data_IF_919768367810
#
_entry.id   IF_919768367810
#
_cell.length_a   1.000
_cell.length_b   1.000
_cell.length_c   1.000
_cell.angle_alpha   90.00
_cell.angle_beta   90.00
_cell.angle_gamma   90.00
#
_symmetry.space_group_name_H-M   'P 1'
#
loop_
_entity.id
_entity.type
_entity.pdbx_description
1 polymer ?
#
# COMPACT_ATOMS: atom_id res chain seq x y z
N UNK A 1 -19.01 12.15 52.66
CA UNK A 1 -19.67 12.45 51.86
C UNK A 1 -18.54 12.35 50.49
N UNK A 2 -18.02 11.39 49.57
CA UNK A 2 -16.74 11.35 49.21
C UNK A 2 -17.37 10.90 47.96
N UNK A 3 -17.97 11.40 46.83
CA UNK A 3 -19.11 10.91 45.47
C UNK A 3 -18.37 12.07 44.90
N UNK A 4 -17.05 12.56 44.79
CA UNK A 4 -16.23 13.14 43.85
C UNK A 4 -15.00 12.44 43.26
N UNK A 5 -15.53 12.24 42.06
CA UNK A 5 -14.52 11.50 40.74
C UNK A 5 -13.38 9.99 40.71
N UNK A 6 -14.57 9.45 40.77
CA UNK A 6 -14.00 7.72 40.03
C UNK A 6 -14.34 8.59 38.50
N UNK A 7 -13.45 9.27 37.64
CA UNK A 7 -13.62 9.09 36.21
C UNK A 7 -12.40 7.73 36.17
N UNK A 8 -12.91 6.83 35.98
CA UNK A 8 -12.27 5.70 35.68
C UNK A 8 -11.74 5.34 34.33
N UNK A 9 -10.60 5.74 33.91
CA UNK A 9 -9.68 5.45 32.41
C UNK A 9 -10.41 4.38 31.63
N UNK A 10 -11.36 4.25 31.15
CA UNK A 10 -12.23 3.15 30.50
C UNK A 10 -12.14 3.95 29.21
N UNK A 11 -10.86 3.77 28.30
CA UNK A 11 -11.21 3.99 26.89
C UNK A 11 -11.61 3.73 26.01
N UNK A 12 -12.47 2.62 26.01
CA UNK A 12 -13.12 1.72 25.57
C UNK A 12 -14.92 2.48 25.78
N UNK A 13 -15.26 2.92 26.85
CA UNK A 13 -16.30 3.71 27.19
C UNK A 13 -16.28 4.87 26.60
N UNK A 14 -14.97 5.30 26.82
CA UNK A 14 -15.95 7.22 26.31
C UNK A 14 -15.65 6.85 25.22
N UNK A 15 -14.65 6.05 23.88
CA UNK A 15 -14.59 6.15 22.76
C UNK A 15 -15.91 5.97 21.89
N UNK A 16 -16.73 4.85 22.44
CA UNK A 16 -18.52 4.65 22.43
C UNK A 16 -18.81 5.61 22.68
N UNK A 17 -19.03 6.18 23.44
CA UNK A 17 -19.88 7.53 24.14
C UNK A 17 -19.44 8.31 23.06
N UNK A 18 -17.97 8.80 22.58
CA UNK A 18 -17.34 9.97 21.74
C UNK A 18 -18.94 9.55 20.33
N UNK A 19 -18.36 8.25 20.01
CA UNK A 19 -19.04 7.97 18.17
C UNK A 19 -20.78 8.76 18.65
N UNK A 20 -21.44 7.66 19.74
CA UNK A 20 -22.80 7.55 19.63
C UNK A 20 -22.89 9.40 20.00
N UNK A 21 -22.29 10.30 20.80
CA UNK A 21 -22.69 11.88 20.90
C UNK A 21 -22.19 12.48 19.09
N UNK A 22 -21.15 12.02 18.68
CA UNK A 22 -21.11 12.58 17.36
C UNK A 22 -21.56 12.02 16.28
N UNK A 23 -22.42 10.87 16.24
CA UNK A 23 -23.23 10.24 15.18
C UNK A 23 -24.59 11.21 15.55
N UNK A 24 -24.66 11.28 16.83
CA UNK A 24 -26.33 12.26 17.52
C UNK A 24 -26.43 13.37 16.96
N UNK A 25 -25.02 14.06 17.28
CA UNK A 25 -24.59 15.55 17.06
C UNK A 25 -24.57 15.78 15.45
N UNK A 26 -23.86 15.23 14.91
CA UNK A 26 -23.56 15.53 13.42
C UNK A 26 -25.02 15.08 12.55
N UNK A 27 -24.87 14.14 12.65
CA UNK A 27 -26.12 13.31 11.92
C UNK A 27 -27.51 13.79 12.38
N UNK A 28 -28.12 13.38 13.92
CA UNK A 28 -29.42 13.58 14.37
C UNK A 28 -29.73 15.43 14.03
N UNK A 29 -28.57 15.90 14.35
CA UNK A 29 -29.18 16.88 14.02
C UNK A 29 -29.45 17.87 13.10
N UNK A 30 -28.77 17.33 12.08
CA UNK A 30 -29.43 18.10 10.50
C UNK A 30 -30.86 17.41 10.36
N UNK A 31 -30.82 15.72 10.45
CA UNK A 31 -32.22 15.02 10.15
C UNK A 31 -32.98 15.77 11.39
N UNK A 32 -33.38 16.28 12.54
CA UNK A 32 -34.35 17.10 13.41
C UNK A 32 -34.56 18.49 12.39
N UNK A 33 -33.56 19.26 12.74
CA UNK A 33 -33.47 20.20 11.67
C UNK A 33 -34.64 20.09 10.28
N UNK A 34 -34.15 19.04 9.32
CA UNK A 34 -35.46 18.96 7.95
C UNK A 34 -36.47 18.19 8.55
N UNK A 35 -36.49 17.27 9.61
CA UNK A 35 -37.85 16.62 9.96
C UNK A 35 -38.72 17.60 10.23
N UNK A 36 -38.42 18.40 10.57
CA UNK A 36 -39.78 19.35 11.67
C UNK A 36 -40.04 20.37 10.38
N UNK A 37 -39.37 20.78 9.66
CA UNK A 37 -39.20 21.16 8.36
C UNK A 37 -40.16 20.91 7.05
N UNK A 38 -39.79 19.55 6.72
CA UNK A 38 -40.27 18.64 5.61
C UNK A 38 -41.06 17.67 5.84
N UNK A 39 -41.13 17.23 7.33
CA UNK A 39 -41.34 16.11 7.66
C UNK A 39 -40.52 14.75 8.02
N UNK A 40 -41.11 13.98 8.73
CA UNK A 40 -40.39 13.20 8.94
C UNK A 40 -39.62 11.95 7.61
N UNK A 41 -40.40 11.63 6.98
CA UNK A 41 -40.10 10.36 6.50
C UNK A 41 -38.84 11.55 5.26
N UNK A 42 -39.45 12.87 4.58
CA UNK A 42 -38.49 13.56 3.47
C UNK A 42 -37.05 13.93 4.23
N UNK A 43 -37.31 14.66 5.43
CA UNK A 43 -36.40 15.67 6.22
C UNK A 43 -35.52 13.97 6.11
N UNK A 44 -35.64 12.65 6.42
CA UNK A 44 -34.29 11.67 6.61
C UNK A 44 -34.13 11.26 5.71
N UNK A 45 -34.82 11.18 4.28
CA UNK A 45 -34.43 11.03 3.00
C UNK A 45 -32.65 11.90 2.29
N UNK A 46 -33.07 13.57 2.83
CA UNK A 46 -32.43 14.25 2.55
C UNK A 46 -31.34 14.75 3.47
N UNK A 47 -31.57 14.20 4.70
CA UNK A 47 -30.46 14.16 5.58
C UNK A 47 -29.77 13.03 5.37
N UNK A 48 -29.80 12.05 4.74
CA UNK A 48 -29.05 10.70 4.13
C UNK A 48 -28.29 10.98 2.73
N UNK A 49 -28.90 11.88 2.01
CA UNK A 49 -28.32 12.08 0.83
C UNK A 49 -27.51 13.17 1.24
N UNK A 50 -27.64 14.11 1.91
CA UNK A 50 -26.24 15.00 2.74
C UNK A 50 -25.24 14.10 3.00
N UNK A 51 -25.65 13.09 3.97
CA UNK A 51 -24.21 12.40 4.27
C UNK A 51 -23.76 11.71 3.02
N UNK A 52 -24.30 10.99 2.52
CA UNK A 52 -24.26 10.17 1.41
C UNK A 52 -23.31 11.33 0.77
N UNK A 53 -23.26 12.85 -0.13
CA UNK A 53 -22.71 13.52 -0.51
C UNK A 53 -21.22 14.33 0.44
N UNK A 54 -21.69 14.41 1.61
CA UNK A 54 -20.06 14.49 2.51
C UNK A 54 -19.20 13.18 2.01
N UNK A 55 -19.88 12.63 2.74
CA UNK A 55 -18.68 10.75 2.41
C UNK A 55 -18.54 10.45 0.59
N UNK A 56 -18.89 10.86 0.17
CA UNK A 56 -18.43 11.10 -1.41
C UNK A 56 -17.59 12.40 -1.44
N UNK A 57 -17.29 13.17 -0.85
CA UNK A 57 -16.15 14.14 -1.01
C UNK A 57 -15.08 13.73 -0.15
N UNK A 58 -15.32 13.40 0.85
CA UNK A 58 -14.70 12.58 1.74
C UNK A 58 -13.46 11.54 1.15
N UNK A 59 -14.21 10.71 0.36
CA UNK A 59 -13.89 9.89 -0.02
C UNK A 59 -13.10 10.07 -0.92
N UNK A 60 -13.51 11.12 -2.08
CA UNK A 60 -12.98 11.30 -3.26
C UNK A 60 -11.26 12.33 -2.56
N UNK A 61 -11.53 12.91 -1.57
CA UNK A 61 -10.45 13.16 -0.98
C UNK A 61 -9.47 12.16 -0.30
N UNK A 62 -9.87 11.60 0.52
CA UNK A 62 -8.90 10.36 0.51
C UNK A 62 -8.42 9.33 -0.27
N UNK A 63 -9.04 9.50 -1.26
CA UNK A 63 -8.76 8.47 -2.38
C UNK A 63 -7.76 9.20 -3.18
N UNK A 64 -7.45 10.64 -3.01
CA UNK A 64 -6.96 11.44 -4.21
C UNK A 64 -5.27 11.92 -3.23
N UNK A 65 -5.41 11.52 -2.16
CA UNK A 65 -4.11 12.37 -0.76
C UNK A 65 -3.79 10.94 -0.29
N UNK A 66 -4.48 9.62 -0.33
CA UNK A 66 -4.03 8.05 0.14
C UNK A 66 -4.30 8.77 1.77
N UNK A 67 -5.47 8.87 2.41
CA UNK A 67 -5.14 8.97 3.63
C UNK A 67 -6.73 8.78 4.14
N UNK A 68 -6.93 8.33 5.45
CA UNK A 68 -7.64 7.90 6.12
C UNK A 68 -8.10 6.46 6.54
N UNK A 69 -8.84 5.37 5.95
CA UNK A 69 -8.89 3.94 5.85
C UNK A 69 -7.61 3.70 4.89
N UNK A 70 -6.35 3.29 5.56
CA UNK A 70 -5.21 2.86 4.13
C UNK A 70 -5.42 1.51 3.94
N UNK A 71 -5.40 0.87 2.74
CA UNK A 71 -4.59 -0.62 2.66
C UNK A 71 -3.42 -0.57 2.94
N UNK A 72 -2.96 -1.50 2.25
CA UNK A 72 -1.28 -2.42 2.61
C UNK A 72 -0.24 -1.56 1.27
N UNK A 73 0.94 -0.72 2.66
CA UNK A 73 1.64 0.01 1.83
C UNK A 73 2.10 -1.13 0.95
N UNK A 74 3.01 -0.61 -0.47
CA UNK A 74 3.98 -1.57 -1.08
C UNK A 74 4.81 -1.45 -0.46
N UNK A 75 5.32 -2.71 -0.32
CA UNK A 75 6.64 -3.40 -0.03
C UNK A 75 7.51 -4.75 -1.21
N UNK A 76 8.92 -4.90 -0.22
CA UNK A 76 9.24 -6.21 -0.82
C UNK A 76 9.21 -7.30 -0.38
N UNK A 77 8.83 -8.29 -1.12
CA UNK A 77 7.66 -9.67 -0.49
C UNK A 77 9.01 -10.70 -1.39
N UNK A 78 9.14 -11.38 0.37
CA UNK A 78 9.97 -12.47 -0.20
C UNK A 78 9.62 -13.47 -1.70
N UNK A 79 9.69 -14.03 -2.76
CA UNK A 79 9.69 -14.84 -3.60
C UNK A 79 9.29 -16.20 -3.18
N UNK A 80 8.41 -16.66 -2.94
CA UNK A 80 8.06 -18.10 -2.06
C UNK A 80 9.18 -19.53 -2.52
N UNK A 81 9.87 -19.80 -1.51
CA UNK A 81 10.05 -20.82 -1.64
C UNK A 81 11.63 -20.66 -2.44
N UNK A 82 11.85 -19.77 -2.58
CA UNK A 82 12.91 -19.12 -3.77
C UNK A 82 13.86 -18.26 -2.91
N UNK A 83 13.71 -17.48 -1.93
CA UNK A 83 14.19 -16.14 -1.38
C UNK A 83 15.61 -16.25 -1.36
N UNK A 84 16.40 -17.38 -0.97
CA UNK A 84 17.91 -16.79 -0.74
C UNK A 84 18.59 -18.00 -1.69
N UNK A 85 19.21 -17.59 -2.27
CA UNK A 85 20.39 -18.29 -3.65
C UNK A 85 21.55 -18.16 -3.12
N UNK A 86 22.20 -19.41 -3.03
CA UNK A 86 23.19 -19.68 -2.45
C UNK A 86 24.29 -20.22 -3.22
N UNK A 87 23.67 -20.83 -4.34
CA UNK A 87 24.08 -21.86 -5.42
C UNK A 87 24.13 -21.10 -6.87
N UNK A 88 25.07 -21.00 -7.76
CA UNK A 88 24.97 -20.35 -8.74
C UNK A 88 24.13 -21.24 -9.89
N UNK A 89 24.02 -22.23 -9.56
CA UNK A 89 22.95 -23.25 -10.38
C UNK A 89 21.90 -23.08 -10.10
N UNK A 90 21.83 -23.04 -8.97
CA UNK A 90 20.12 -22.51 -8.70
C UNK A 90 19.56 -21.08 -8.92
N UNK A 91 20.35 -20.06 -9.45
CA UNK A 91 20.10 -19.26 -10.40
C UNK A 91 19.40 -19.25 -11.89
N UNK A 92 20.06 -20.35 -12.36
CA UNK A 92 19.52 -20.85 -13.77
C UNK A 92 18.18 -21.44 -13.07
N UNK A 93 18.21 -22.61 -12.25
CA UNK A 93 16.86 -23.42 -11.86
C UNK A 93 15.84 -22.69 -11.55
N UNK A 94 16.01 -21.28 -11.40
CA UNK A 94 15.06 -20.35 -11.21
C UNK A 94 15.01 -19.45 -12.15
N UNK A 95 15.24 -19.64 -13.46
CA UNK A 95 15.22 -18.87 -14.25
C UNK A 95 15.23 -17.44 -13.99
N UNK A 96 16.29 -17.30 -13.75
CA UNK A 96 17.07 -15.77 -13.07
C UNK A 96 18.36 -15.79 -14.28
N UNK A 97 18.77 -17.17 -14.93
CA UNK A 97 20.20 -16.77 -15.98
C UNK A 97 19.45 -17.98 -16.46
N UNK A 98 20.12 -17.94 -18.36
CA UNK A 98 19.63 -18.67 -19.27
C UNK A 98 20.15 -20.70 -19.39
N UNK A 99 21.30 -20.16 -19.14
CA UNK A 99 21.98 -21.56 -18.43
C UNK A 99 22.94 -21.74 -17.25
N UNK A 100 23.33 -22.67 -16.64
CA UNK A 100 24.07 -23.05 -15.50
C UNK A 100 24.94 -22.30 -14.70
N UNK A 101 25.94 -21.53 -14.35
CA UNK A 101 26.90 -21.18 -13.75
C UNK A 101 27.41 -22.27 -13.09
N UNK A 102 28.68 -22.47 -13.36
CA UNK A 102 29.62 -23.53 -13.01
C UNK A 102 30.69 -22.58 -11.71
N UNK A 103 31.11 -22.34 -10.42
CA UNK A 103 31.87 -21.63 -10.04
C UNK A 103 33.10 -22.28 -10.16
N UNK A 104 33.93 -21.22 -10.65
CA UNK A 104 35.26 -21.45 -10.20
C UNK A 104 36.05 -21.18 -8.76
N UNK A 105 37.13 -21.54 -8.62
CA UNK A 105 37.94 -21.25 -7.33
C UNK A 105 38.20 -19.83 -6.95
N UNK A 106 37.78 -18.68 -7.98
CA UNK A 106 37.91 -17.42 -7.76
C UNK A 106 36.43 -16.74 -7.78
N UNK A 107 36.25 -16.65 -6.48
CA UNK A 107 34.71 -16.18 -5.93
C UNK A 107 34.18 -14.56 -6.45
N UNK A 108 35.44 -14.00 -6.58
CA UNK A 108 35.12 -12.93 -6.95
C UNK A 108 35.07 -12.61 -8.40
N UNK A 109 35.68 -12.95 -9.57
CA UNK A 109 35.35 -13.24 -10.54
C UNK A 109 34.21 -13.71 -10.62
N UNK A 110 33.99 -14.93 -9.74
CA UNK A 110 32.59 -15.61 -10.52
C UNK A 110 31.41 -14.54 -10.27
N UNK A 111 31.30 -13.64 -9.10
CA UNK A 111 30.25 -12.57 -9.04
C UNK A 111 30.41 -11.90 -9.72
N UNK A 112 31.62 -11.02 -10.31
CA UNK A 112 31.41 -9.84 -11.49
C UNK A 112 31.09 -10.80 -13.16
N UNK A 113 31.31 -12.30 -13.23
CA UNK A 113 31.02 -12.70 -14.16
C UNK A 113 29.28 -12.87 -14.46
N UNK A 114 28.31 -13.19 -13.02
CA UNK A 114 27.46 -13.47 -12.84
C UNK A 114 26.88 -12.10 -13.49
N UNK A 115 27.25 -10.56 -12.73
CA UNK A 115 26.53 -9.58 -13.12
C UNK A 115 26.44 -9.07 -14.55
N UNK A 116 27.60 -9.47 -14.95
CA UNK A 116 27.65 -9.62 -16.65
C UNK A 116 26.45 -10.39 -17.34
N UNK A 117 26.53 -11.29 -16.86
CA UNK A 117 24.69 -12.54 -17.50
C UNK A 117 23.94 -11.73 -16.94
N UNK A 118 23.71 -11.63 -16.03
CA UNK A 118 22.31 -11.06 -15.53
C UNK A 118 21.88 -9.29 -16.24
N UNK A 119 22.95 -8.82 -16.31
CA UNK A 119 22.83 -7.26 -17.40
C UNK A 119 22.49 -7.59 -18.99
N UNK A 120 23.30 -9.10 -19.37
CA UNK A 120 23.19 -9.45 -20.80
C UNK A 120 21.58 -10.06 -20.90
N UNK A 121 20.95 -10.39 -19.79
CA UNK A 121 19.97 -10.98 -19.88
C UNK A 121 18.70 -9.64 -19.14
N UNK A 122 19.14 -8.60 -19.42
CA UNK A 122 18.21 -7.50 -19.18
C UNK A 122 17.66 -7.30 -17.76
N UNK A 123 18.39 -7.73 -16.68
CA UNK A 123 18.68 -7.05 -15.56
C UNK A 123 19.22 -6.00 -15.64
N UNK A 124 18.67 -4.75 -15.10
CA UNK A 124 19.23 -2.98 -15.06
C UNK A 124 19.92 -3.25 -13.19
N UNK A 125 21.45 -2.93 -13.45
CA UNK A 125 21.85 -2.72 -12.09
C UNK A 125 21.62 -1.40 -11.43
N UNK A 126 21.22 -1.30 -10.42
CA UNK A 126 21.13 -0.17 -9.82
C UNK A 126 22.07 0.89 -9.15
N UNK A 127 22.15 2.04 -9.38
CA UNK A 127 23.39 2.86 -8.76
C UNK A 127 23.15 2.82 -7.25
N UNK A 128 24.15 2.59 -6.17
CA UNK A 128 24.18 2.63 -4.83
C UNK A 128 23.45 4.59 -4.31
N UNK A 129 23.85 5.16 -5.29
CA UNK A 129 23.37 6.35 -5.05
C UNK A 129 21.54 6.79 -4.90
N UNK A 130 20.84 5.96 -5.75
CA UNK A 130 19.10 5.92 -6.10
C UNK A 130 18.77 5.26 -4.82
N UNK A 131 17.82 6.08 -4.70
CA UNK A 131 16.57 5.79 -3.49
C UNK A 131 16.22 4.30 -3.66
N UNK A 132 16.00 3.67 -4.62
CA UNK A 132 15.66 2.95 -4.94
C UNK A 132 16.52 1.50 -4.59
N UNK A 133 17.78 1.30 -5.25
CA UNK A 133 19.08 0.69 -4.58
C UNK A 133 18.88 0.44 -3.28
N UNK A 134 19.11 1.71 -1.99
CA UNK A 134 18.83 1.60 -0.83
C UNK A 134 17.44 1.06 -0.04
N UNK A 135 16.01 1.64 -0.59
CA UNK A 135 15.12 0.36 -0.32
C UNK A 135 15.47 -1.02 -0.45
N UNK A 136 15.71 -1.75 -1.75
CA UNK A 136 16.26 -2.48 -2.10
C UNK A 136 16.77 -3.53 -0.82
N UNK A 137 17.98 -2.84 -0.97
CA UNK A 137 19.56 -3.31 0.04
C UNK A 137 18.58 -3.58 1.11
N UNK A 138 17.93 -2.45 1.65
CA UNK A 138 17.67 -2.46 3.46
C UNK A 138 16.26 -3.31 3.24
N UNK A 139 15.48 -3.94 2.74
CA UNK A 139 14.31 -5.00 2.51
C UNK A 139 14.96 -6.38 2.45
N UNK A 140 16.37 -6.81 1.50
CA UNK A 140 16.76 -7.51 1.13
C UNK A 140 17.95 -7.88 2.85
N UNK A 141 18.52 -6.91 3.54
CA UNK A 141 18.86 -7.13 4.70
C UNK A 141 18.11 -7.90 5.64
N UNK A 142 16.81 -7.11 5.82
CA UNK A 142 15.86 -7.68 6.56
C UNK A 142 15.29 -9.38 6.47
N UNK A 143 15.15 -9.64 5.27
CA UNK A 143 15.04 -11.08 4.86
C UNK A 143 16.52 -11.61 5.41
N UNK A 144 17.39 -11.28 4.92
CA UNK A 144 19.13 -12.53 5.37
C UNK A 144 18.56 -12.54 6.94
N UNK A 145 18.46 -11.76 7.82
CA UNK A 145 18.37 -11.37 9.20
C UNK A 145 17.23 -12.68 9.35
N UNK A 146 15.97 -12.39 9.47
CA UNK A 146 14.84 -13.09 9.32
C UNK A 146 14.78 -14.51 9.44
N UNK A 147 15.53 -14.39 8.21
CA UNK A 147 15.97 -15.81 8.14
C UNK A 147 17.39 -16.72 8.47
N UNK A 148 18.38 -16.21 9.41
CA UNK A 148 19.11 -16.45 10.15
C UNK A 148 20.55 -16.85 9.54
N UNK A 149 20.31 -15.81 7.83
CA UNK A 149 21.00 -16.75 7.07
C UNK A 149 23.21 -15.81 7.38
N UNK A 150 22.56 -15.07 7.56
CA UNK A 150 23.39 -13.95 8.43
C UNK A 150 22.97 -13.17 9.78
N UNK A 151 23.76 -13.02 10.66
CA UNK A 151 23.29 -11.84 11.93
C UNK A 151 23.95 -10.48 10.98
N UNK A 152 23.10 -9.56 11.91
CA UNK A 152 23.61 -8.03 11.64
C UNK A 152 25.20 -8.08 12.07
N UNK A 153 25.45 -7.07 10.51
CA UNK A 153 27.29 -6.89 10.47
C UNK A 153 27.63 -7.94 10.05
N UNK A 154 27.77 -8.93 9.58
CA UNK A 154 27.96 -10.37 8.76
C UNK A 154 28.15 -9.98 7.48
N UNK A 155 27.40 -9.34 6.58
CA UNK A 155 27.21 -9.20 5.33
C UNK A 155 27.44 -7.96 5.30
N UNK A 156 27.37 -7.55 3.72
CA UNK A 156 27.32 -6.20 3.06
C UNK A 156 26.80 -6.39 1.42
N UNK A 157 25.64 -5.66 1.31
CA UNK A 157 25.12 -5.44 0.30
C UNK A 157 26.10 -4.63 -0.65
N UNK A 158 25.95 -5.63 -1.80
CA UNK A 158 27.07 -5.04 -3.06
C UNK A 158 26.33 -4.62 -3.94
N UNK A 159 25.37 -4.90 -4.29
CA UNK A 159 24.78 -4.55 -5.89
C UNK A 159 23.52 -5.33 -5.28
N UNK A 160 22.36 -4.22 -6.25
CA UNK A 160 21.17 -4.29 -6.73
C UNK A 160 20.71 -4.98 -8.04
N UNK A 161 19.84 -5.73 -8.32
CA UNK A 161 19.74 -5.79 -9.73
C UNK A 161 18.29 -5.74 -9.58
N UNK A 162 17.44 -5.04 -10.84
CA UNK A 162 16.34 -4.38 -10.87
C UNK A 162 15.71 -5.49 -12.70
N UNK A 163 14.67 -6.03 -12.43
CA UNK A 163 13.74 -6.56 -13.65
C UNK A 163 12.20 -6.19 -13.50
N UNK A 164 11.80 -5.69 -14.86
CA UNK A 164 10.55 -5.41 -14.71
C UNK A 164 9.92 -3.85 -14.05
N UNK A 165 8.85 -4.05 -13.54
CA UNK A 165 8.18 -3.01 -13.15
C UNK A 165 7.48 -1.91 -14.03
N UNK A 166 7.58 -2.04 -15.39
CA UNK A 166 6.94 -1.22 -16.68
C UNK A 166 5.34 -1.03 -15.49
N UNK A 167 4.66 0.00 -15.90
CA UNK A 167 3.14 0.44 -15.94
C UNK A 167 3.02 0.72 -17.39
N UNK A 168 1.36 0.55 -17.22
CA UNK A 168 0.85 0.71 -18.53
C UNK A 168 -0.52 1.16 -18.18
N UNK A 169 -1.74 1.90 -19.09
CA UNK A 169 -0.75 2.51 -20.02
C UNK A 169 0.17 3.76 -19.99
N UNK A 170 0.85 3.91 -21.02
CA UNK A 170 1.74 5.35 -20.97
C UNK A 170 0.70 5.97 -21.69
N UNK A 171 0.61 7.09 -21.03
CA UNK A 171 -0.25 8.26 -22.18
C UNK A 171 0.93 10.10 -22.12
N UNK A 172 0.95 10.37 -23.10
CA UNK A 172 1.41 11.26 -23.39
C UNK A 172 3.18 11.27 -23.25
N UNK A 173 4.09 9.77 -23.85
CA UNK A 173 5.50 9.67 -23.81
C UNK A 173 5.48 9.93 -22.20
N UNK A 174 4.71 9.23 -20.96
CA UNK A 174 5.04 8.92 -19.49
C UNK A 174 5.06 10.58 -18.95
N UNK A 175 4.44 11.60 -19.32
CA UNK A 175 3.69 13.07 -18.78
C UNK A 175 2.55 13.08 -18.00
N UNK A 176 1.74 11.77 -18.56
CA UNK A 176 0.68 11.48 -17.53
C UNK A 176 0.90 10.22 -16.78
N UNK A 177 1.09 10.42 -15.51
CA UNK A 177 1.06 8.45 -14.89
C UNK A 177 0.21 7.98 -14.45
N UNK A 178 -0.56 9.29 -13.87
CA UNK A 178 -1.31 8.74 -12.92
C UNK A 178 -2.95 7.43 -13.59
N UNK A 179 -2.76 7.47 -14.92
CA UNK A 179 -3.39 6.29 -15.58
C UNK A 179 -2.68 5.60 -15.90
N UNK A 180 -1.33 4.90 -15.43
CA UNK A 180 -1.08 3.59 -15.47
C UNK A 180 -1.91 2.73 -14.74
N UNK A 181 -2.40 2.47 -14.64
CA UNK A 181 -3.15 1.15 -13.78
C UNK A 181 -2.59 -0.24 -13.94
N UNK A 182 -2.15 -0.77 -14.76
CA UNK A 182 -1.43 -1.73 -14.89
C UNK A 182 -0.09 -1.99 -14.78
N UNK A 183 0.32 -2.84 -14.63
CA UNK A 183 2.31 -2.83 -13.86
C UNK A 183 2.21 -5.03 -14.55
N UNK A 184 3.39 -4.70 -14.83
CA UNK A 184 4.35 -6.06 -14.91
C UNK A 184 4.91 -6.30 -13.26
N UNK A 185 5.37 -7.59 -13.42
CA UNK A 185 5.28 -7.90 -12.02
C UNK A 185 7.13 -7.51 -11.73
N UNK A 186 7.49 -6.75 -10.68
CA UNK A 186 8.76 -6.20 -10.58
C UNK A 186 9.72 -7.06 -9.70
N UNK A 187 10.82 -7.36 -10.05
CA UNK A 187 11.67 -8.32 -9.58
C UNK A 187 12.80 -7.41 -9.39
N UNK A 188 13.17 -7.82 -8.06
CA UNK A 188 14.86 -7.63 -7.65
C UNK A 188 15.49 -8.79 -7.22
N UNK A 189 16.99 -8.92 -7.69
CA UNK A 189 17.93 -9.35 -6.90
C UNK A 189 19.19 -8.50 -5.97
N UNK A 190 19.09 -8.68 -4.99
CA UNK A 190 20.05 -8.42 -4.11
C UNK A 190 21.35 -9.30 -3.74
N UNK A 191 21.95 -8.90 -4.10
CA UNK A 191 23.69 -9.62 -3.72
C UNK A 191 24.29 -8.76 -2.47
N UNK A 192 24.25 -10.07 -2.00
CA UNK A 192 24.88 -9.87 -0.34
C UNK A 192 26.34 -10.62 -0.29
N UNK A 193 27.70 -10.29 -0.11
CA UNK A 193 28.51 -10.56 0.32
C UNK A 193 29.11 -10.35 1.97
N UNK A 194 29.32 -11.58 1.99
CA UNK A 194 29.84 -12.24 3.52
C UNK A 194 30.94 -11.52 3.99
N UNK A 195 30.93 -10.80 5.44
CA UNK A 195 32.25 -9.71 5.49
C UNK A 195 33.34 -11.03 6.82
N UNK A 196 34.45 -10.00 6.88
CA UNK A 196 35.35 -11.08 7.84
C UNK A 196 35.13 -10.67 9.00
N UNK A 197 35.04 -11.45 10.00
CA UNK A 197 34.54 -11.56 11.52
C UNK A 197 35.94 -10.16 11.96
N UNK A 198 35.30 -9.07 11.65
CA UNK A 198 36.22 -8.47 12.66
C UNK A 198 36.33 -8.25 14.44
N UNK A 199 37.85 -8.10 15.00
CA UNK A 199 37.68 -8.38 16.29
C UNK A 199 37.41 -6.86 17.01
N UNK A 200 36.40 -6.84 17.90
CA UNK A 200 36.19 -5.33 18.32
C UNK A 200 37.44 -5.65 19.70
N UNK A 201 37.82 -4.35 19.69
CA UNK A 201 38.59 -4.13 21.36
C UNK A 201 38.22 -3.05 21.65
N UNK A 202 37.90 -2.70 23.38
CA UNK A 202 36.96 -1.88 24.04
C UNK A 202 38.04 -0.42 23.67
N UNK A 203 37.37 0.37 23.44
CA UNK A 203 38.43 1.65 23.34
C UNK A 203 38.71 2.01 22.05
N UNK A 204 38.57 1.16 21.06
CA UNK A 204 39.55 1.55 19.53
C UNK A 204 38.12 1.39 18.63
N UNK A 205 38.49 2.69 17.53
CA UNK A 205 37.22 2.40 16.79
C UNK A 205 37.37 0.72 15.74
N UNK A 206 36.19 0.45 15.82
CA UNK A 206 35.83 -0.61 14.94
C UNK A 206 36.70 -0.62 13.78
N UNK A 207 37.58 -1.60 13.13
CA UNK A 207 38.52 -1.65 12.17
C UNK A 207 36.91 -1.96 11.28
N UNK A 208 37.71 -1.41 10.08
CA UNK A 208 36.53 -1.15 8.44
C UNK A 208 36.13 -3.01 8.17
N UNK A 209 34.90 -3.02 7.85
CA UNK A 209 34.39 -3.84 7.51
C UNK A 209 35.06 -4.28 6.12
N UNK A 210 35.87 -5.81 5.85
CA UNK A 210 36.30 -6.47 4.80
C UNK A 210 35.43 -7.67 3.88
N UNK A 211 35.17 -7.57 2.81
CA UNK A 211 34.22 -8.42 2.17
C UNK A 211 35.44 -9.64 2.32
N UNK A 212 34.52 -11.11 2.72
CA UNK A 212 35.26 -12.15 2.76
C UNK A 212 35.12 -13.12 1.05
N UNK A 213 36.71 -12.72 0.23
CA UNK A 213 36.80 -13.29 -0.97
C UNK A 213 36.54 -14.84 -0.62
N UNK A 214 36.59 -15.84 0.51
CA UNK A 214 36.95 -17.13 0.43
C UNK A 214 35.21 -17.56 0.27
N UNK A 215 34.18 -17.10 0.60
CA UNK A 215 32.90 -17.32 0.81
C UNK A 215 31.97 -17.04 -0.58
N UNK A 216 31.51 -17.85 -1.85
CA UNK A 216 30.53 -17.19 -2.00
C UNK A 216 29.64 -15.88 -1.98
N UNK A 217 28.94 -15.19 -2.59
CA UNK A 217 28.14 -14.16 -2.64
C UNK A 217 26.96 -14.82 -2.65
N UNK A 218 25.81 -14.26 -2.09
CA UNK A 218 23.97 -14.69 -1.63
C UNK A 218 23.55 -14.09 -2.55
N UNK A 219 22.76 -14.46 -3.28
CA UNK A 219 21.25 -13.56 -3.63
C UNK A 219 20.02 -13.64 -3.41
N UNK A 220 19.48 -12.49 -2.87
CA UNK A 220 18.16 -12.46 -2.42
C UNK A 220 17.25 -11.99 -3.25
N UNK A 221 16.34 -12.98 -3.59
CA UNK A 221 15.41 -12.77 -4.39
C UNK A 221 14.13 -12.45 -4.02
N UNK A 222 13.36 -11.22 -4.70
CA UNK A 222 12.46 -10.19 -4.16
C UNK A 222 11.46 -9.92 -5.23
N UNK A 223 10.13 -10.03 -4.96
CA UNK A 223 8.64 -9.07 -5.74
C UNK A 223 8.67 -7.70 -5.20
N UNK A 224 8.07 -7.19 -5.50
CA UNK A 224 7.66 -5.46 -5.10
C UNK A 224 6.08 -6.24 -5.41
N UNK A 225 5.56 -5.99 -4.19
CA UNK A 225 4.06 -5.77 -3.93
C UNK A 225 3.98 -4.55 -3.78
N UNK A 226 2.62 -3.93 -5.07
CA UNK A 226 2.40 -2.57 -4.96
C UNK A 226 1.40 -2.61 -4.51
N UNK A 227 1.36 -3.51 -3.13
CA UNK A 227 -0.17 -3.30 -2.61
C UNK A 227 -1.27 -2.12 -2.60
N UNK A 228 -2.45 -2.36 -1.71
CA UNK A 228 -3.40 -1.95 -1.87
C UNK A 228 -3.82 -0.19 -1.33
N UNK A 229 -2.82 0.04 -0.78
CA UNK A 229 -3.08 1.41 0.00
C UNK A 229 -4.43 2.36 -0.06
N UNK A 230 -5.03 2.35 -2.03
CA UNK A 230 -5.81 3.60 -2.16
C UNK A 230 -6.96 2.60 -2.40
N UNK A 231 -7.36 1.72 -2.59
CA UNK A 231 -8.42 0.67 -2.68
C UNK A 231 -9.70 0.64 -1.42
N UNK A 232 -9.09 0.96 -0.32
CA UNK A 232 -10.59 1.33 0.87
C UNK A 232 -11.21 2.19 0.59
N UNK A 233 -10.73 3.60 0.13
CA UNK A 233 -11.18 5.02 -0.32
C UNK A 233 -11.79 5.24 -1.67
N UNK A 234 -11.22 4.15 -2.49
CA UNK A 234 -12.25 4.05 -3.74
C UNK A 234 -13.25 3.65 -3.54
N UNK A 235 -13.28 2.54 -2.41
CA UNK A 235 -14.89 1.55 -2.65
C UNK A 235 -15.64 2.62 -1.92
N UNK A 236 -15.06 3.27 -0.33
CA UNK A 236 -16.10 4.14 -0.06
C UNK A 236 -16.59 5.43 -0.87
N UNK A 237 -15.67 5.96 -1.31
CA UNK A 237 -16.29 7.15 -2.27
C UNK A 237 -17.37 6.86 -3.84
N UNK A 238 -16.71 5.36 -4.34
CA UNK A 238 -17.64 4.72 -5.03
C UNK A 238 -19.18 4.09 -4.90
N UNK A 239 -19.23 3.77 -3.21
CA UNK A 239 -20.07 2.84 -3.15
C UNK A 239 -21.15 4.42 -2.47
N UNK A 240 -20.58 5.08 -1.85
CA UNK A 240 -20.81 6.87 -1.72
C UNK A 240 -22.02 7.46 -2.65
N UNK A 241 -21.14 7.39 -3.44
CA UNK A 241 -21.55 8.09 -5.01
C UNK A 241 -22.90 7.02 -5.40
N UNK A 242 -22.84 5.73 -5.81
CA UNK A 242 -23.91 5.18 -5.93
C UNK A 242 -24.98 5.37 -4.67
N UNK A 243 -25.08 5.13 -3.81
CA UNK A 243 -25.83 5.62 -2.73
C UNK A 243 -26.65 7.02 -2.97
N UNK A 244 -25.65 8.09 -2.96
CA UNK A 244 -25.98 9.85 -3.10
C UNK A 244 -27.07 9.64 -4.51
N UNK A 245 -26.26 9.00 -5.74
CA UNK A 245 -27.78 8.84 -7.00
C UNK A 245 -29.45 8.15 -6.79
N UNK A 246 -28.92 7.02 -5.94
CA UNK A 246 -30.09 6.27 -5.89
C UNK A 246 -30.97 6.82 -5.00
N UNK A 247 -30.02 8.27 -3.74
CA UNK A 247 -31.24 8.98 -3.04
C UNK A 247 -31.94 10.14 -3.62
N UNK A 248 -30.83 10.82 -4.80
CA UNK A 248 -31.32 11.88 -5.41
C UNK A 248 -32.58 11.54 -6.36
N UNK A 249 -32.60 10.30 -7.08
CA UNK A 249 -32.70 9.95 -7.78
C UNK A 249 -34.65 9.56 -7.28
N UNK A 250 -34.95 9.03 -6.04
CA UNK A 250 -35.80 9.02 -5.31
C UNK A 250 -36.48 9.89 -5.26
N UNK A 251 -35.56 11.30 -4.85
CA UNK A 251 -36.28 12.76 -4.04
C UNK A 251 -36.66 12.92 -5.43
N UNK A 252 -36.09 13.24 -7.14
CA UNK A 252 -36.64 13.65 -7.98
C UNK A 252 -37.92 12.90 -8.16
N UNK A 253 -38.23 11.94 -8.14
CA UNK A 253 -39.33 10.76 -8.34
C UNK A 253 -40.57 10.97 -7.63
N UNK A 254 -40.22 11.38 -6.56
CA UNK A 254 -40.96 11.86 -5.13
C UNK A 254 -41.38 13.48 -5.58
N UNK A 255 -40.81 14.77 -6.47
CA UNK A 255 -40.73 15.33 -6.48
C UNK A 255 -41.98 15.32 -8.11
N UNK A 256 -41.56 14.77 -9.01
CA UNK A 256 -42.50 14.74 -10.00
C UNK A 256 -43.56 14.29 -10.13
N UNK A 257 -44.27 13.22 -9.08
CA UNK A 257 -45.54 13.13 -8.60
C UNK A 257 -46.23 14.07 -7.91
N UNK A 258 -45.30 14.68 -6.67
CA UNK A 258 -45.97 15.60 -6.14
C UNK A 258 -46.41 17.10 -7.05
N UNK A 259 -45.47 17.23 -7.88
CA UNK A 259 -45.90 18.28 -8.98
C UNK A 259 -46.80 17.74 -9.91
N UNK A 260 -47.87 16.44 -10.49
CA UNK A 260 -48.27 15.40 -10.81
C UNK A 260 -49.55 15.87 -10.00
N UNK A 261 -49.71 15.52 -8.95
CA UNK A 261 -50.86 15.71 -8.47
C UNK A 261 -50.99 17.14 -7.68
N UNK A 262 -50.16 17.68 -7.50
CA UNK A 262 -50.48 19.43 -7.92
C UNK A 262 -51.51 19.63 -9.37
N UNK A 263 -51.03 19.17 -10.38
CA UNK A 263 -51.93 19.52 -11.78
C UNK A 263 -53.13 19.14 -11.86
N UNK A 264 -53.11 18.10 -10.67
CA UNK A 264 -54.32 17.50 -11.48
C UNK A 264 -55.85 18.73 -10.46
N UNK A 265 -56.52 18.55 -11.59
CA UNK A 265 -57.96 18.95 -11.10
C UNK A 265 -58.75 18.40 -10.24
N UNK A 266 -59.07 19.64 -8.91
CA UNK A 266 -59.64 18.93 -7.69
C UNK A 266 -60.55 17.96 -8.07
N UNK A 267 -60.86 17.32 -7.56
CA UNK A 267 -62.28 16.35 -7.49
C UNK A 267 -63.25 17.28 -6.99
N UNK A 268 -64.27 17.17 -7.98
CA UNK A 268 -65.59 17.57 -7.01
C UNK A 268 -65.90 17.95 -5.49
N UNK A 269 -65.96 18.22 -4.93
CA UNK A 269 -66.47 17.79 -3.46
C UNK A 269 -67.89 17.67 -3.27
N UNK A 270 -67.86 16.00 -2.83
CA UNK A 270 -69.54 15.62 -2.78
C UNK A 270 -69.59 16.36 -2.45
N UNK A 271 -71.38 16.48 -2.66
CA UNK A 271 -72.81 17.05 -2.00
C UNK A 271 -73.17 16.22 -0.54
#
# INVERSE_FOLDING_TARGET
>A
MSALLAINWEPELRGILIVIIAVGTLCGSVYLILGTNLGARLGFLVALAALAGWMFIMGATWWTYSKGLLGEEPSWQPVAGKTIVREYTALSELGLLESPFTATDDVAADAGSIETLLTEQGWAKLDSALPSFQQAASAGGVLVEETKTFAAGEFQVVNVFDIGGQRTPILFDGKVDFVAFFHKPHYVLVEVAPLVPQRTEPGRAPARAVIDTSRPHEYVYMIRDTGSKRVPAAIICISSLVILLLLCWLLHTRDRRVMENRSAKALPAGA
#
